data_IF_835211656170
#
_entry.id   IF_835211656170
#
_cell.length_a   1.000
_cell.length_b   1.000
_cell.length_c   1.000
_cell.angle_alpha   90.00
_cell.angle_beta   90.00
_cell.angle_gamma   90.00
#
_symmetry.space_group_name_H-M   'P 1'
#
loop_
_entity.id
_entity.type
_entity.pdbx_description
1 polymer ?
#
# COMPACT_ATOMS: atom_id res chain seq x y z
N UNK A 1 -5.35 46.18 3.57
CA UNK A 1 -6.32 46.71 4.75
C UNK A 1 -6.57 44.62 4.59
N UNK A 2 -7.29 44.40 3.71
CA UNK A 2 -7.65 42.79 3.64
C UNK A 2 -6.75 41.86 4.52
N UNK A 3 -5.22 41.58 3.93
CA UNK A 3 -5.19 40.59 4.85
C UNK A 3 -5.10 40.97 6.46
N UNK A 4 -4.76 42.23 6.96
CA UNK A 4 -5.05 42.40 8.10
C UNK A 4 -6.56 42.27 8.85
N UNK A 5 -7.21 42.25 8.53
CA UNK A 5 -8.88 41.43 8.44
C UNK A 5 -8.99 39.85 8.21
N UNK A 6 -8.39 39.63 7.60
CA UNK A 6 -8.52 38.00 7.33
C UNK A 6 -7.52 37.45 9.00
N UNK A 7 -6.34 37.82 8.64
CA UNK A 7 -5.55 37.88 10.50
C UNK A 7 -6.37 37.76 11.47
N UNK A 8 -6.86 38.84 12.14
CA UNK A 8 -7.75 39.05 12.66
C UNK A 8 -8.96 38.28 13.24
N UNK A 9 -9.43 37.73 11.92
CA UNK A 9 -10.93 36.84 12.10
C UNK A 9 -9.90 35.71 12.72
N UNK A 10 -9.19 35.02 11.97
CA UNK A 10 -8.48 33.87 12.02
C UNK A 10 -7.98 34.36 13.57
N UNK A 11 -7.27 34.86 14.34
CA UNK A 11 -6.62 35.25 15.23
C UNK A 11 -8.33 35.05 16.27
N UNK A 12 -9.14 35.93 15.98
CA UNK A 12 -10.30 35.88 16.85
C UNK A 12 -11.12 34.07 16.86
N UNK A 13 -11.07 33.47 15.89
CA UNK A 13 -11.43 32.14 15.97
C UNK A 13 -10.77 31.24 16.42
N UNK A 14 -9.29 31.32 16.57
CA UNK A 14 -8.87 30.44 17.67
C UNK A 14 -8.64 30.74 18.89
N UNK A 15 -8.43 31.65 19.22
CA UNK A 15 -8.77 32.08 20.31
C UNK A 15 -10.44 32.14 21.12
N UNK A 16 -10.95 31.93 20.39
CA UNK A 16 -12.44 31.24 20.94
C UNK A 16 -12.16 30.12 21.09
N UNK A 17 -11.97 29.14 19.56
CA UNK A 17 -11.62 28.07 20.18
C UNK A 17 -10.98 27.23 21.32
N UNK A 18 -9.52 28.33 21.73
CA UNK A 18 -9.10 27.87 23.04
C UNK A 18 -9.84 28.46 24.36
N UNK A 19 -10.68 29.11 24.19
CA UNK A 19 -11.55 29.27 25.82
C UNK A 19 -11.99 28.24 25.50
N UNK A 20 -12.81 27.86 24.59
CA UNK A 20 -13.48 26.20 24.73
C UNK A 20 -12.68 24.77 24.81
N UNK A 21 -12.11 25.25 24.55
CA UNK A 21 -10.67 23.95 24.91
C UNK A 21 -10.40 23.87 26.33
N UNK A 22 -10.01 25.51 27.03
CA UNK A 22 -9.92 25.78 27.91
C UNK A 22 -11.44 25.15 29.32
N UNK A 23 -12.34 25.46 29.20
CA UNK A 23 -13.19 24.75 29.33
C UNK A 23 -13.66 23.53 29.42
N UNK A 24 -12.94 23.05 28.62
CA UNK A 24 -13.02 21.20 28.44
C UNK A 24 -12.21 20.48 29.25
N UNK A 25 -11.11 21.53 29.61
CA UNK A 25 -9.90 21.30 30.66
C UNK A 25 -10.24 20.94 32.46
N UNK A 26 -9.93 19.69 32.99
CA UNK A 26 -10.66 18.91 34.01
C UNK A 26 -10.19 19.76 34.97
N UNK A 27 -10.68 20.41 36.26
CA UNK A 27 -10.22 21.14 37.50
C UNK A 27 -8.79 20.30 38.06
N UNK A 28 -7.99 20.63 38.23
CA UNK A 28 -6.93 20.10 38.87
C UNK A 28 -5.01 20.35 38.35
N UNK A 29 -4.42 20.03 39.05
CA UNK A 29 -3.08 20.18 38.95
C UNK A 29 -2.78 20.21 37.04
N UNK A 30 -3.19 19.02 36.81
CA UNK A 30 -2.78 19.01 35.36
C UNK A 30 -3.70 20.21 33.99
N UNK A 31 -4.16 20.75 34.33
CA UNK A 31 -5.07 22.02 34.30
C UNK A 31 -3.90 23.05 33.73
N UNK A 32 -2.98 23.45 34.52
CA UNK A 32 -1.75 24.62 34.32
C UNK A 32 -1.08 23.86 33.09
N UNK A 33 -0.55 22.60 33.41
CA UNK A 33 0.22 22.13 32.15
C UNK A 33 -0.19 22.23 30.86
N UNK A 34 -1.27 21.45 30.61
CA UNK A 34 -2.12 21.22 29.40
C UNK A 34 -2.77 23.16 29.23
N UNK A 35 -2.94 24.23 29.99
CA UNK A 35 -2.95 25.30 29.36
C UNK A 35 -1.49 25.50 28.90
N UNK A 36 -0.47 25.38 29.19
CA UNK A 36 1.13 25.89 28.65
C UNK A 36 1.18 24.62 27.56
N UNK A 37 0.57 23.89 27.51
CA UNK A 37 0.84 23.19 25.86
C UNK A 37 -0.05 23.64 24.88
N UNK A 38 -1.33 24.05 25.30
CA UNK A 38 -2.35 24.57 24.15
C UNK A 38 -2.14 26.21 23.90
N UNK A 39 -1.57 26.77 25.07
CA UNK A 39 -0.86 28.06 24.31
C UNK A 39 0.26 27.80 23.86
N UNK A 40 1.26 27.11 23.73
CA UNK A 40 1.92 26.89 22.58
C UNK A 40 1.30 26.76 21.38
N UNK A 41 0.62 25.52 21.37
CA UNK A 41 0.09 25.52 19.63
C UNK A 41 -0.91 26.19 19.57
N UNK A 42 -1.08 27.35 19.95
CA UNK A 42 -1.75 28.58 19.65
C UNK A 42 -0.40 29.28 19.01
N UNK A 43 0.71 29.26 19.66
CA UNK A 43 1.66 30.43 19.10
C UNK A 43 1.93 30.06 18.23
N UNK A 44 2.37 28.46 18.06
CA UNK A 44 2.56 28.26 17.23
C UNK A 44 1.75 27.95 15.32
N UNK A 45 0.31 28.23 15.61
CA UNK A 45 -0.41 28.10 14.58
C UNK A 45 -0.57 29.79 14.06
N UNK A 46 -0.29 30.79 15.01
CA UNK A 46 -0.35 32.35 15.09
C UNK A 46 1.08 32.69 13.89
N UNK A 47 2.17 31.89 14.45
CA UNK A 47 3.31 32.35 13.81
C UNK A 47 3.40 32.44 12.33
N UNK A 48 2.46 31.16 11.62
CA UNK A 48 2.39 31.58 9.93
C UNK A 48 2.31 33.38 9.31
N UNK A 49 0.90 33.23 9.78
CA UNK A 49 0.01 34.40 9.37
C UNK A 49 0.49 35.56 9.65
N UNK A 50 1.38 35.54 11.14
CA UNK A 50 2.04 36.66 11.38
C UNK A 50 3.69 37.06 10.48
N UNK A 51 3.99 35.88 9.80
CA UNK A 51 5.23 36.61 8.76
C UNK A 51 4.73 36.65 7.37
N UNK A 52 3.33 36.29 7.22
CA UNK A 52 2.37 36.51 5.93
C UNK A 52 2.34 38.24 5.87
N UNK A 53 2.01 38.84 6.81
CA UNK A 53 1.60 39.85 7.59
C UNK A 53 3.14 40.88 6.95
N UNK A 54 4.47 40.26 7.86
CA UNK A 54 5.56 40.62 7.73
C UNK A 54 6.09 40.71 6.46
N UNK A 55 5.58 40.48 5.58
CA UNK A 55 6.05 39.52 4.06
C UNK A 55 7.41 38.78 3.84
N UNK A 56 7.50 38.05 5.02
CA UNK A 56 8.80 37.36 5.49
C UNK A 56 8.41 35.86 4.49
N UNK A 57 8.85 35.20 3.65
CA UNK A 57 9.14 33.76 3.83
C UNK A 57 9.49 32.85 3.85
N UNK A 58 9.35 33.17 5.31
CA UNK A 58 9.59 32.05 6.29
C UNK A 58 8.52 31.11 6.12
N UNK A 59 8.52 29.73 5.74
CA UNK A 59 7.18 29.18 6.46
C UNK A 59 8.10 28.30 7.20
N UNK A 60 7.21 28.35 8.23
CA UNK A 60 6.94 27.14 9.69
C UNK A 60 6.46 26.13 8.77
N UNK A 61 6.97 24.85 8.53
CA UNK A 61 6.75 23.76 8.24
C UNK A 61 6.97 22.97 9.83
N UNK A 62 5.17 23.02 10.45
CA UNK A 62 4.87 22.62 11.42
C UNK A 62 4.78 20.96 11.14
N UNK A 63 5.57 20.11 11.60
CA UNK A 63 5.39 18.76 11.65
C UNK A 63 4.26 17.99 12.17
N UNK A 64 3.25 18.47 10.97
CA UNK A 64 1.97 18.16 10.46
C UNK A 64 2.85 16.72 9.37
N UNK A 65 2.13 16.02 9.80
CA UNK A 65 2.35 14.85 8.67
C UNK A 65 2.20 15.01 7.38
N UNK A 66 2.83 15.47 6.50
CA UNK A 66 2.67 15.93 4.99
C UNK A 66 1.13 14.60 4.61
N UNK A 67 0.00 15.17 4.74
CA UNK A 67 -0.85 13.80 3.55
C UNK A 67 0.29 13.92 2.10
N UNK A 68 0.97 13.15 2.13
CA UNK A 68 1.57 12.71 1.06
C UNK A 68 -0.15 12.20 0.50
N UNK A 69 -0.41 12.69 -0.38
CA UNK A 69 -1.59 12.30 -0.99
C UNK A 69 -1.57 10.85 -1.52
N UNK A 70 -2.68 10.06 -0.62
CA UNK A 70 -2.39 8.92 -0.75
C UNK A 70 -2.86 8.26 -2.02
N UNK A 71 -2.34 7.74 -3.02
CA UNK A 71 -2.80 7.47 -4.37
C UNK A 71 -4.36 7.21 -4.20
N UNK A 72 -4.85 7.63 -5.09
CA UNK A 72 -6.54 7.09 -4.68
C UNK A 72 -6.09 5.99 -5.76
N UNK A 73 -5.95 5.00 -5.40
CA UNK A 73 -5.34 3.91 -5.96
C UNK A 73 -7.22 3.38 -6.26
N UNK A 74 -7.51 3.51 -7.68
CA UNK A 74 -8.91 3.20 -8.19
C UNK A 74 -9.06 1.75 -7.65
N UNK A 75 -10.55 1.45 -7.59
CA UNK A 75 -10.46 -0.02 -6.71
C UNK A 75 -10.21 -0.78 -8.12
N UNK A 76 -10.49 -1.05 -9.38
CA UNK A 76 -9.56 -1.90 -10.76
C UNK A 76 -8.80 -1.56 -10.19
N UNK A 77 -8.01 -1.02 -10.15
CA UNK A 77 -6.06 -1.08 -10.50
C UNK A 77 -5.33 -1.78 -8.97
N UNK A 78 -6.11 -2.01 -7.51
CA UNK A 78 -6.15 -2.44 -7.14
C UNK A 78 -5.54 -4.03 -7.15
N UNK A 79 -7.08 -4.52 -7.64
CA UNK A 79 -7.87 -6.02 -8.04
C UNK A 79 -6.71 -6.17 -9.34
N UNK A 80 -6.18 -5.62 -10.45
CA UNK A 80 -5.93 -6.21 -11.28
C UNK A 80 -4.38 -6.11 -10.54
N UNK A 81 -3.68 -5.28 -9.92
CA UNK A 81 -2.07 -5.90 -9.25
C UNK A 81 -2.46 -6.49 -8.40
N UNK A 82 -3.13 -6.85 -7.87
CA UNK A 82 -3.56 -8.27 -6.50
C UNK A 82 -3.53 -9.42 -7.59
N UNK A 83 -3.86 -9.17 -8.18
CA UNK A 83 -4.27 -10.32 -8.81
C UNK A 83 -3.14 -10.86 -10.11
N UNK A 84 -2.33 -9.91 -10.79
CA UNK A 84 -0.86 -10.29 -10.95
C UNK A 84 0.28 -10.36 -10.39
N UNK A 85 -0.02 -10.08 -8.29
CA UNK A 85 0.93 -10.53 -7.86
C UNK A 85 0.89 -11.66 -7.09
N UNK A 86 -0.56 -11.78 -7.33
CA UNK A 86 -0.81 -13.32 -6.80
C UNK A 86 -0.62 -14.54 -7.47
N UNK A 87 -0.49 -14.12 -9.10
CA UNK A 87 -0.15 -14.81 -10.77
C UNK A 87 1.45 -15.38 -10.31
N UNK A 88 2.24 -14.17 -10.28
CA UNK A 88 3.45 -14.19 -9.88
C UNK A 88 4.15 -15.04 -9.21
N UNK A 89 3.25 -14.95 -7.60
CA UNK A 89 3.57 -15.61 -6.20
C UNK A 89 3.17 -17.11 -6.34
N UNK A 90 2.68 -17.53 -7.13
CA UNK A 90 2.00 -18.91 -7.54
C UNK A 90 2.93 -19.32 -9.04
N UNK A 91 3.00 -18.64 -9.48
CA UNK A 91 4.18 -18.73 -10.38
C UNK A 91 5.58 -19.24 -10.22
N UNK A 92 6.33 -18.70 -8.72
CA UNK A 92 7.55 -18.79 -8.19
C UNK A 92 7.41 -20.16 -7.82
N UNK A 93 6.08 -20.42 -6.52
CA UNK A 93 5.97 -21.62 -5.59
C UNK A 93 5.74 -22.85 -6.76
N UNK A 94 4.98 -23.09 -7.76
CA UNK A 94 4.42 -24.02 -8.53
C UNK A 94 6.04 -24.39 -9.23
N UNK A 95 7.10 -23.39 -9.75
CA UNK A 95 8.25 -23.36 -10.38
C UNK A 95 9.41 -24.06 -8.86
N UNK A 96 9.60 -23.27 -8.26
CA UNK A 96 9.83 -24.38 -6.71
C UNK A 96 9.52 -25.52 -6.67
N UNK A 97 8.63 -26.04 -6.16
CA UNK A 97 7.99 -27.36 -5.78
C UNK A 97 8.28 -28.26 -7.37
N UNK A 98 7.95 -27.92 -8.69
CA UNK A 98 8.36 -28.57 -9.55
C UNK A 98 10.20 -28.69 -9.76
N UNK A 99 10.77 -27.72 -9.32
CA UNK A 99 12.50 -28.15 -9.63
C UNK A 99 12.92 -28.69 -8.13
N UNK A 100 11.50 -28.71 -7.51
CA UNK A 100 12.50 -30.08 -6.48
C UNK A 100 12.14 -30.99 -6.51
N UNK A 101 11.18 -31.21 -7.40
CA UNK A 101 10.66 -32.78 -8.17
C UNK A 101 11.81 -33.28 -9.34
N UNK A 102 11.46 -33.00 -10.14
CA UNK A 102 12.49 -32.81 -10.91
C UNK A 102 13.58 -32.14 -11.39
N UNK A 103 13.77 -30.99 -11.30
CA UNK A 103 14.45 -29.68 -12.02
C UNK A 103 15.04 -29.41 -13.35
N UNK A 104 13.87 -29.75 -13.94
CA UNK A 104 13.45 -29.65 -15.59
C UNK A 104 12.90 -28.13 -16.33
N UNK A 105 11.85 -27.03 -14.58
CA UNK A 105 10.93 -26.65 -15.32
C UNK A 105 11.68 -25.00 -15.74
N UNK A 106 11.55 -24.64 -16.91
CA UNK A 106 12.17 -23.46 -17.26
C UNK A 106 10.92 -22.20 -16.87
N UNK A 107 10.43 -22.29 -17.19
CA UNK A 107 8.53 -21.11 -16.45
C UNK A 107 7.92 -21.93 -16.97
N UNK A 108 6.97 -21.41 -15.81
CA UNK A 108 5.69 -21.56 -15.53
C UNK A 108 4.56 -20.29 -15.33
N UNK A 109 3.47 -20.41 -16.00
CA UNK A 109 2.49 -19.01 -16.34
C UNK A 109 1.26 -19.74 -15.80
N UNK A 110 0.94 -18.99 -14.89
CA UNK A 110 -0.28 -19.19 -13.97
C UNK A 110 -1.24 -18.11 -14.59
N UNK A 111 -2.83 -18.32 -15.14
CA UNK A 111 -4.00 -17.73 -15.18
C UNK A 111 -4.92 -18.22 -14.33
N UNK A 112 -5.18 -17.05 -13.52
CA UNK A 112 -6.41 -16.69 -12.95
C UNK A 112 -7.47 -16.30 -13.76
N UNK A 113 -8.39 -17.35 -13.05
CA UNK A 113 -10.56 -16.55 -13.45
C UNK A 113 -10.68 -15.94 -12.44
N UNK A 114 -12.00 -15.80 -12.23
CA UNK A 114 -12.83 -14.92 -11.34
C UNK A 114 -12.62 -15.15 -9.86
N UNK A 115 -12.25 -16.42 -9.53
CA UNK A 115 -11.60 -16.72 -8.49
C UNK A 115 -11.15 -18.35 -8.11
N UNK A 116 -10.57 -18.60 -9.50
CA UNK A 116 -9.81 -20.22 -9.05
C UNK A 116 -8.71 -20.07 -9.87
N UNK A 117 -7.66 -20.65 -9.83
CA UNK A 117 -7.22 -20.88 -10.91
C UNK A 117 -7.22 -21.58 -12.49
N UNK A 118 -7.60 -21.00 -13.45
CA UNK A 118 -8.12 -21.44 -14.40
C UNK A 118 -7.23 -22.44 -15.40
N UNK A 119 -6.25 -22.15 -15.68
CA UNK A 119 -4.85 -22.90 -15.95
C UNK A 119 -3.57 -22.67 -15.57
N UNK A 120 -2.74 -23.56 -15.74
CA UNK A 120 -1.71 -23.64 -15.59
C UNK A 120 -0.82 -23.64 -17.10
N UNK A 121 -0.17 -23.36 -17.65
CA UNK A 121 1.20 -23.44 -18.31
C UNK A 121 2.72 -23.88 -17.81
N UNK A 122 2.57 -24.80 -17.59
CA UNK A 122 4.36 -25.42 -17.37
C UNK A 122 5.29 -25.80 -19.28
N UNK A 123 6.54 -24.44 -18.87
CA UNK A 123 7.40 -24.50 -19.91
C UNK A 123 8.89 -25.81 -19.24
N UNK A 124 9.01 -26.21 -19.91
CA UNK A 124 9.76 -27.70 -19.11
C UNK A 124 11.03 -27.56 -20.51
N UNK A 125 12.22 -27.82 -20.40
CA UNK A 125 13.67 -28.45 -21.09
C UNK A 125 14.25 -29.49 -21.08
N UNK A 126 14.15 -29.83 -22.26
CA UNK A 126 14.37 -31.13 -22.57
C UNK A 126 13.38 -32.25 -22.84
N UNK A 127 13.67 -33.22 -23.01
CA UNK A 127 12.40 -34.48 -23.62
C UNK A 127 11.98 -34.78 -22.26
N UNK A 128 10.60 -34.91 -22.56
CA UNK A 128 9.26 -34.81 -20.95
C UNK A 128 8.92 -36.03 -21.38
N UNK A 129 8.98 -37.02 -20.11
CA UNK A 129 8.59 -38.74 -20.66
C UNK A 129 6.83 -38.66 -20.19
N UNK A 130 6.51 -39.29 -20.73
CA UNK A 130 5.11 -39.52 -19.95
C UNK A 130 4.85 -39.63 -18.52
N UNK A 131 5.32 -40.46 -17.96
CA UNK A 131 5.62 -40.66 -16.74
C UNK A 131 5.83 -39.50 -15.56
N UNK A 132 6.91 -38.57 -16.20
CA UNK A 132 7.27 -37.28 -15.37
C UNK A 132 5.70 -36.21 -15.66
N UNK A 133 5.31 -36.55 -16.99
CA UNK A 133 3.96 -35.40 -17.00
C UNK A 133 2.80 -35.90 -16.12
N UNK A 134 2.41 -37.21 -15.45
CA UNK A 134 1.73 -38.06 -14.64
C UNK A 134 2.05 -37.67 -13.26
N UNK A 135 3.06 -37.39 -12.82
CA UNK A 135 3.90 -37.22 -11.72
C UNK A 135 3.89 -35.70 -11.24
N UNK A 136 4.15 -34.72 -12.31
CA UNK A 136 3.89 -33.49 -12.05
C UNK A 136 2.06 -33.02 -12.31
N UNK A 137 1.54 -34.06 -12.63
CA UNK A 137 -0.06 -33.56 -12.92
C UNK A 137 -0.88 -33.96 -11.51
N UNK A 138 -0.01 -35.11 -10.84
CA UNK A 138 -0.62 -35.72 -9.30
C UNK A 138 -0.07 -34.33 -8.58
N UNK A 139 1.22 -33.93 -8.04
CA UNK A 139 1.72 -32.72 -7.11
C UNK A 139 0.58 -31.55 -7.68
N UNK A 140 0.54 -31.19 -8.64
CA UNK A 140 -0.03 -29.79 -8.79
C UNK A 140 -1.48 -29.93 -8.37
N UNK A 141 -1.86 -31.26 -9.08
CA UNK A 141 -3.60 -31.62 -7.97
C UNK A 141 -3.57 -31.85 -6.39
N UNK A 142 -2.73 -32.51 -6.40
CA UNK A 142 -2.40 -32.64 -4.42
C UNK A 142 -2.40 -31.49 -3.86
N UNK A 143 -1.41 -30.84 -4.42
CA UNK A 143 -0.95 -29.83 -3.74
C UNK A 143 -1.95 -28.30 -3.97
N UNK A 144 -2.17 -27.89 -5.19
CA UNK A 144 -2.95 -26.85 -5.48
C UNK A 144 -4.37 -26.65 -6.02
N UNK A 145 -4.94 -28.23 -5.97
CA UNK A 145 -6.14 -28.33 -6.25
C UNK A 145 -6.39 -28.37 -8.13
N UNK A 146 -5.36 -28.37 -8.70
CA UNK A 146 -5.55 -27.53 -10.18
C UNK A 146 -5.68 -29.10 -11.39
N UNK A 147 -6.70 -29.12 -12.18
CA UNK A 147 -6.97 -30.00 -12.80
C UNK A 147 -6.47 -29.90 -14.45
N UNK A 148 -6.81 -28.25 -14.63
CA UNK A 148 -6.66 -27.91 -15.89
C UNK A 148 -5.13 -27.08 -16.01
N UNK A 149 -4.16 -28.47 -16.48
CA UNK A 149 -2.97 -28.18 -16.51
C UNK A 149 -2.47 -28.31 -17.88
N UNK A 150 -1.60 -27.31 -18.55
CA UNK A 150 -1.20 -27.74 -20.15
C UNK A 150 0.28 -27.69 -19.96
N UNK A 151 1.02 -28.98 -20.35
CA UNK A 151 2.40 -28.56 -20.18
C UNK A 151 3.18 -28.47 -21.80
N UNK A 152 3.80 -27.64 -22.15
CA UNK A 152 4.59 -27.34 -23.05
C UNK A 152 5.85 -27.46 -23.25
N UNK A 153 6.45 -28.38 -24.14
CA UNK A 153 8.17 -28.67 -23.72
C UNK A 153 8.72 -27.60 -25.22
N UNK A 154 9.35 -27.02 -24.50
CA UNK A 154 10.91 -26.06 -25.10
C UNK A 154 11.94 -27.18 -25.77
N UNK A 155 11.63 -27.36 -26.90
CA UNK A 155 12.83 -28.11 -27.91
C UNK A 155 12.79 -29.22 -28.67
N UNK A 156 12.20 -29.00 -30.35
CA UNK A 156 12.92 -30.15 -30.82
C UNK A 156 13.30 -28.87 -32.35
N UNK A 157 14.37 -29.47 -32.87
CA UNK A 157 15.04 -28.85 -34.12
C UNK A 157 15.46 -27.34 -34.00
N UNK A 158 16.52 -27.26 -34.31
CA UNK A 158 18.09 -28.14 -35.06
C UNK A 158 19.47 -27.70 -34.76
#
# INVERSE_FOLDING_TARGET
METVLKLVREIIFLLLLFTFLELLLPLGQIKNFTRAVIGLLILLAIINPLFEVLNTNWELKVFLPQEEAVPVIRPGELYQRAKDEAEKGLEAQIKALLNLSSGKVEKVQVKFGDNRVEKVTVLIKGPFNAGEKERYREVLKAFFGIENIDFRVTGVGQ
#
